data_IF_860575179669
#
_entry.id   IF_860575179669
#
_cell.length_a   1.000
_cell.length_b   1.000
_cell.length_c   1.000
_cell.angle_alpha   90.00
_cell.angle_beta   90.00
_cell.angle_gamma   90.00
#
_symmetry.space_group_name_H-M   'P 1'
#
loop_
_entity.id
_entity.type
_entity.pdbx_description
1 polymer ?
#
# COMPACT_ATOMS: atom_id res chain seq x y z
N UNK A 1 19.23 -10.51 3.57
CA UNK A 1 19.17 -9.87 5.14
C UNK A 1 18.27 -8.57 4.43
N UNK A 2 17.47 -7.81 5.75
CA UNK A 2 16.93 -7.04 5.16
C UNK A 2 17.55 -5.30 5.66
N UNK A 3 17.42 -3.97 4.95
CA UNK A 3 18.26 -2.86 5.57
C UNK A 3 17.51 -2.55 6.68
N UNK A 4 18.54 -2.33 8.00
CA UNK A 4 17.67 -1.49 8.67
C UNK A 4 17.66 -0.23 8.65
N UNK A 5 16.24 0.05 9.25
CA UNK A 5 15.90 1.85 9.47
C UNK A 5 15.55 1.73 10.54
N UNK A 6 15.79 3.31 10.63
CA UNK A 6 14.87 3.78 11.91
C UNK A 6 13.94 4.27 11.33
N UNK A 7 12.47 4.75 13.16
CA UNK A 7 11.48 5.30 12.76
C UNK A 7 12.00 6.25 12.10
N UNK A 8 12.65 7.63 12.14
CA UNK A 8 12.82 8.62 11.91
C UNK A 8 13.10 8.27 10.01
N UNK A 9 13.87 8.03 9.83
CA UNK A 9 13.60 7.68 8.13
C UNK A 9 12.29 6.91 8.22
N UNK A 10 11.90 6.11 8.65
CA UNK A 10 10.93 5.50 8.00
C UNK A 10 9.79 6.99 7.63
N UNK A 11 9.18 7.32 8.10
CA UNK A 11 8.40 8.75 8.41
C UNK A 11 9.46 9.74 7.30
N UNK A 12 10.57 10.30 7.27
CA UNK A 12 10.94 10.51 5.90
C UNK A 12 10.56 9.81 4.67
N UNK A 13 10.74 8.96 4.70
CA UNK A 13 10.66 8.02 3.30
C UNK A 13 9.10 8.06 3.03
N UNK A 14 8.34 8.57 4.38
CA UNK A 14 6.66 8.70 3.94
C UNK A 14 6.64 9.91 3.16
N UNK A 15 7.16 11.30 3.99
CA UNK A 15 7.05 12.31 3.34
C UNK A 15 7.68 12.29 2.26
N UNK A 16 8.99 12.06 1.85
CA UNK A 16 9.42 12.01 1.06
C UNK A 16 8.16 11.38 -0.81
N UNK A 17 7.92 9.88 -0.57
CA UNK A 17 7.51 9.31 -1.53
C UNK A 17 5.89 10.25 -1.57
N UNK A 18 5.31 10.78 -0.54
CA UNK A 18 3.78 11.51 -0.74
C UNK A 18 4.25 12.75 -1.46
N UNK A 19 4.95 13.49 -1.17
CA UNK A 19 5.71 14.62 -1.78
C UNK A 19 5.51 14.43 -3.26
N UNK A 20 7.02 13.25 -3.60
CA UNK A 20 7.17 13.14 -4.81
C UNK A 20 5.64 12.59 -5.84
N UNK A 21 4.52 11.83 -5.07
CA UNK A 21 3.47 11.81 -5.44
C UNK A 21 2.84 13.06 -5.90
N UNK A 22 2.56 13.82 -4.56
CA UNK A 22 1.85 14.70 -4.90
C UNK A 22 2.35 16.02 -6.08
N UNK A 23 3.69 16.30 -6.20
CA UNK A 23 4.23 16.87 -7.42
C UNK A 23 4.28 16.32 -8.70
N UNK A 24 3.59 15.22 -9.14
CA UNK A 24 3.55 14.68 -10.31
C UNK A 24 2.24 15.19 -10.72
N UNK A 25 2.54 15.96 -12.39
CA UNK A 25 1.92 16.81 -13.18
C UNK A 25 1.44 15.98 -13.80
N UNK A 26 -0.22 16.15 -14.15
CA UNK A 26 -1.44 15.76 -14.99
C UNK A 26 -0.71 14.25 -15.57
N UNK A 27 0.55 15.10 -16.78
CA UNK A 27 0.77 14.39 -17.55
C UNK A 27 2.06 12.95 -16.88
N UNK A 28 2.16 13.10 -15.72
CA UNK A 28 2.74 12.03 -15.32
C UNK A 28 2.21 11.50 -13.60
N UNK A 29 1.12 11.10 -13.74
CA UNK A 29 -0.20 10.42 -13.35
C UNK A 29 -0.63 9.16 -14.09
N UNK A 30 0.89 8.48 -13.50
CA UNK A 30 0.85 6.99 -14.15
C UNK A 30 0.87 5.75 -13.10
N UNK A 31 0.95 4.77 -13.53
CA UNK A 31 1.86 3.62 -12.32
C UNK A 31 2.85 4.45 -11.52
N UNK A 32 3.90 4.36 -11.80
CA UNK A 32 5.21 4.97 -10.94
C UNK A 32 4.92 5.91 -9.84
N UNK A 33 3.52 7.47 -10.28
CA UNK A 33 3.59 7.87 -9.31
C UNK A 33 2.51 7.53 -8.19
N UNK A 34 2.05 6.27 -8.78
CA UNK A 34 0.56 5.73 -7.54
C UNK A 34 1.58 4.22 -6.84
N UNK A 35 2.81 4.55 -7.40
CA UNK A 35 3.83 3.67 -6.77
C UNK A 35 4.08 4.20 -5.66
N UNK A 36 4.76 5.27 -5.93
CA UNK A 36 5.07 6.54 -4.52
C UNK A 36 4.08 6.42 -3.55
N UNK A 37 2.60 6.82 -4.10
CA UNK A 37 1.77 6.47 -2.83
C UNK A 37 1.73 5.48 -2.20
N UNK A 38 1.89 4.42 -3.00
CA UNK A 38 2.04 3.37 -1.77
C UNK A 38 2.92 2.65 -1.01
N UNK A 39 4.21 3.02 -1.27
CA UNK A 39 5.11 3.21 -0.23
C UNK A 39 5.29 4.44 0.25
N UNK A 40 4.58 5.87 0.30
CA UNK A 40 4.04 6.43 1.23
C UNK A 40 3.46 5.74 2.66
N UNK A 41 2.43 5.27 1.76
CA UNK A 41 1.70 4.87 3.00
C UNK A 41 2.45 3.56 3.26
N UNK A 42 2.97 2.67 3.15
CA UNK A 42 3.80 1.30 3.61
C UNK A 42 4.71 1.91 4.75
N UNK A 43 5.74 2.82 4.48
CA UNK A 43 6.16 3.61 5.36
C UNK A 43 5.78 4.25 6.15
N UNK A 44 4.65 4.78 6.27
CA UNK A 44 3.89 5.39 7.30
C UNK A 44 3.73 4.88 7.88
N UNK A 45 2.95 3.66 7.79
CA UNK A 45 2.18 2.96 8.74
C UNK A 45 3.56 2.15 9.33
N UNK A 46 4.71 1.61 8.89
CA UNK A 46 5.55 1.01 9.67
C UNK A 46 5.83 2.11 10.61
N UNK A 47 6.19 2.78 10.17
CA UNK A 47 6.76 4.35 11.37
C UNK A 47 5.76 4.13 12.45
N UNK A 48 4.08 4.20 12.44
CA UNK A 48 2.87 4.39 13.23
C UNK A 48 3.11 3.45 14.18
N UNK A 49 3.16 1.96 13.73
CA UNK A 49 3.41 0.77 14.26
C UNK A 49 4.68 0.75 14.87
N UNK A 50 6.16 1.21 14.76
CA UNK A 50 7.41 1.31 15.79
C UNK A 50 7.08 2.49 16.42
N UNK A 51 6.05 3.85 16.40
CA UNK A 51 5.96 4.92 17.53
C UNK A 51 5.18 3.91 18.27
N UNK A 52 4.20 3.03 18.16
CA UNK A 52 2.99 2.71 19.30
C UNK A 52 3.44 1.65 20.11
N UNK A 53 4.68 0.88 19.11
CA UNK A 53 5.76 -0.51 19.82
C UNK A 53 6.60 0.17 20.92
N UNK A 54 6.82 1.56 20.75
CA UNK A 54 8.15 2.14 21.15
C UNK A 54 9.32 1.41 21.08
N UNK A 55 9.36 1.43 19.71
CA UNK A 55 10.38 1.08 18.90
C UNK A 55 11.49 2.02 18.15
N UNK A 56 12.47 1.86 17.87
CA UNK A 56 12.78 3.00 16.88
C UNK A 56 14.01 2.25 15.51
N UNK A 57 13.78 0.99 15.39
CA UNK A 57 14.15 0.25 14.79
C UNK A 57 13.83 -0.78 13.88
N UNK A 58 13.65 -0.77 12.25
CA UNK A 58 12.72 -2.17 12.05
C UNK A 58 13.03 -3.45 12.66
N UNK A 59 14.27 -4.09 12.35
CA UNK A 59 14.72 -4.92 12.87
C UNK A 59 14.26 -5.37 14.60
N UNK A 60 13.83 -4.74 15.40
CA UNK A 60 12.81 -4.48 16.67
C UNK A 60 11.39 -4.70 16.47
N UNK A 61 10.92 -5.08 15.25
CA UNK A 61 9.63 -4.61 14.93
C UNK A 61 9.47 -6.11 14.05
N UNK A 62 9.38 -7.35 14.78
CA UNK A 62 8.71 -8.24 14.45
C UNK A 62 7.45 -7.91 13.23
N UNK A 63 6.44 -7.46 13.83
CA UNK A 63 5.23 -7.04 13.07
C UNK A 63 5.79 -6.77 11.86
N UNK A 64 6.43 -5.90 11.31
CA UNK A 64 7.19 -5.65 9.83
C UNK A 64 7.52 -6.32 9.13
N UNK A 65 8.27 -7.74 9.69
CA UNK A 65 8.99 -8.73 9.02
C UNK A 65 7.73 -8.83 8.56
N UNK A 66 6.52 -9.08 9.55
CA UNK A 66 5.31 -10.31 9.54
C UNK A 66 4.53 -9.75 8.08
N UNK A 67 4.37 -8.53 8.31
CA UNK A 67 3.20 -7.43 7.23
C UNK A 67 4.14 -7.28 5.79
N UNK A 68 5.67 -7.14 5.84
CA UNK A 68 6.10 -7.11 4.93
C UNK A 68 5.45 -5.55 4.06
N UNK A 69 4.82 -6.14 2.76
CA UNK A 69 3.91 -5.07 1.67
C UNK A 69 2.97 -4.81 1.93
N UNK A 70 2.00 -6.10 3.04
CA UNK A 70 0.60 -5.83 3.39
C UNK A 70 0.13 -4.44 3.42
N UNK A 71 -0.61 -4.03 3.24
CA UNK A 71 -1.32 -2.66 3.95
C UNK A 71 -2.21 -3.05 4.48
N UNK A 72 -3.17 -4.03 4.65
CA UNK A 72 -3.77 -4.05 5.64
C UNK A 72 -3.58 -4.72 6.11
N UNK A 73 -2.48 -5.89 6.28
CA UNK A 73 -1.90 -6.44 7.62
C UNK A 73 -1.15 -4.85 8.59
N UNK A 74 -0.36 -4.56 7.97
CA UNK A 74 0.27 -3.62 8.34
C UNK A 74 -0.88 -2.64 9.46
N UNK A 75 -2.32 -2.19 8.82
CA UNK A 75 -3.08 -1.28 9.32
C UNK A 75 -4.27 -2.67 9.90
N UNK A 76 -4.00 -4.24 10.48
CA UNK A 76 -4.24 -4.59 11.60
C UNK A 76 -3.67 -4.16 12.86
N UNK A 77 -2.30 -4.26 12.18
CA UNK A 77 -1.34 -4.34 13.71
C UNK A 77 -1.40 -2.85 14.22
N UNK A 78 -1.27 -1.93 13.69
CA UNK A 78 -1.77 -0.12 14.03
C UNK A 78 -3.24 -0.12 14.82
N UNK A 79 -4.25 -1.46 14.55
CA UNK A 79 -5.96 -0.75 14.52
C UNK A 79 -6.43 0.20 14.65
N UNK A 80 -6.13 0.42 13.38
CA UNK A 80 -6.85 1.67 12.27
C UNK A 80 -8.37 1.64 11.95
N UNK A 81 -8.86 0.36 12.44
CA UNK A 81 -10.53 0.20 12.08
C UNK A 81 -10.35 -0.53 10.54
N UNK A 82 -11.58 -0.57 10.33
CA UNK A 82 -12.40 -1.59 8.88
C UNK A 82 -12.41 -0.45 8.09
N UNK A 83 -12.41 1.06 8.21
CA UNK A 83 -13.11 1.50 7.04
C UNK A 83 -11.73 2.06 6.24
N UNK A 84 -10.25 1.59 6.80
CA UNK A 84 -9.02 2.22 6.12
C UNK A 84 -8.65 1.04 5.38
N UNK A 85 -9.40 -0.51 5.52
CA UNK A 85 -8.95 -1.62 4.60
C UNK A 85 -9.01 -1.16 3.09
N UNK A 86 -7.89 -2.18 2.32
CA UNK A 86 -7.94 -1.88 0.98
C UNK A 86 -8.89 -3.09 0.26
N UNK A 87 -9.63 -3.22 -0.14
CA UNK A 87 -10.66 -4.13 -1.10
C UNK A 87 -9.92 -4.96 -1.85
N UNK A 88 -10.08 -6.06 -2.00
CA UNK A 88 -9.40 -7.36 -3.01
C UNK A 88 -9.46 -6.65 -4.65
N UNK A 89 -8.32 -6.82 -5.34
CA UNK A 89 -8.52 -6.41 -6.37
C UNK A 89 -8.54 -6.92 -7.83
N UNK A 90 -8.92 -7.49 -8.93
CA UNK A 90 -8.80 -7.99 -9.67
C UNK A 90 -7.86 -7.32 -11.11
N UNK A 91 -7.34 -8.18 -11.75
CA UNK A 91 -6.59 -7.44 -13.05
C UNK A 91 -6.56 -8.03 -14.18
N UNK A 92 -6.56 -8.12 -15.33
CA UNK A 92 -6.86 -8.63 -16.63
C UNK A 92 -6.45 -10.33 -16.65
N UNK A 93 -7.32 -11.44 -17.09
CA UNK A 93 -6.63 -12.56 -16.93
C UNK A 93 -5.39 -12.96 -17.85
N UNK A 94 -5.08 -14.31 -17.75
CA UNK A 94 -3.39 -14.35 -19.07
C UNK A 94 -4.37 -15.96 -19.36
N UNK A 95 -3.64 -16.36 -20.00
CA UNK A 95 -3.61 -17.93 -20.44
C UNK A 95 -2.39 -18.40 -19.74
N UNK A 96 -2.58 -20.14 -19.03
CA UNK A 96 -1.42 -20.98 -18.74
C UNK A 96 -0.63 -21.19 -20.31
N UNK A 97 0.10 -22.11 -19.82
CA UNK A 97 0.93 -22.57 -21.20
C UNK A 97 -0.03 -24.20 -21.89
N UNK A 98 -1.21 -24.10 -21.04
CA UNK A 98 -2.01 -25.41 -21.35
C UNK A 98 -3.15 -24.47 -22.17
N UNK A 99 -3.46 -23.11 -22.05
CA UNK A 99 -4.23 -22.48 -22.76
C UNK A 99 -5.48 -22.21 -21.54
N UNK A 100 -5.78 -22.76 -20.30
CA UNK A 100 -6.81 -22.32 -19.25
C UNK A 100 -6.66 -20.82 -18.73
N UNK A 101 -7.61 -20.10 -18.55
CA UNK A 101 -7.64 -18.94 -18.13
C UNK A 101 -7.07 -18.92 -16.50
N UNK A 102 -6.04 -18.00 -15.86
CA UNK A 102 -5.84 -17.60 -14.88
C UNK A 102 -6.64 -16.60 -14.47
N UNK A 103 -6.93 -16.51 -13.47
CA UNK A 103 -7.89 -15.63 -12.36
C UNK A 103 -6.30 -14.51 -11.69
N UNK A 104 -6.80 -13.63 -11.40
CA UNK A 104 -5.59 -12.61 -11.04
C UNK A 104 -5.75 -11.74 -10.16
N UNK A 105 -6.18 -12.42 -8.95
CA UNK A 105 -7.24 -11.75 -8.16
C UNK A 105 -6.09 -11.43 -6.69
N UNK A 106 -5.73 -10.28 -6.26
CA UNK A 106 -4.60 -9.53 -6.05
C UNK A 106 -4.81 -8.73 -4.34
N UNK A 107 -4.14 -9.16 -3.64
CA UNK A 107 -4.19 -8.79 -2.33
C UNK A 107 -3.38 -7.36 -2.49
N UNK A 108 -3.51 -6.53 -1.10
CA UNK A 108 -2.98 -5.78 -0.78
C UNK A 108 -1.33 -5.47 -0.42
N UNK A 109 -0.71 -6.26 -0.31
CA UNK A 109 0.62 -6.80 -0.22
C UNK A 109 1.29 -7.10 -1.82
N UNK A 110 1.01 -6.81 -2.79
CA UNK A 110 0.46 -7.28 -4.02
C UNK A 110 0.65 -6.13 -5.39
N UNK A 111 -0.27 -4.94 -4.46
CA UNK A 111 -0.89 -3.76 -5.11
C UNK A 111 0.73 -2.93 -5.85
N UNK A 112 1.94 -2.83 -5.60
CA UNK A 112 2.73 -2.59 -5.27
C UNK A 112 3.41 -3.26 -6.86
N UNK A 113 3.19 -4.90 -6.98
CA UNK A 113 3.70 -5.38 -8.25
C UNK A 113 2.95 -5.09 -9.37
N UNK A 114 1.33 -4.79 -9.19
CA UNK A 114 0.52 -4.40 -10.01
C UNK A 114 1.27 -3.28 -11.01
N UNK A 115 1.37 -2.13 -10.14
CA UNK A 115 1.67 -1.03 -10.86
C UNK A 115 3.49 -0.90 -10.73
N UNK A 116 3.96 -1.84 -10.62
CA UNK A 116 5.04 -1.75 -11.03
C UNK A 116 5.43 -2.36 -12.32
N UNK A 117 4.90 -3.06 -12.80
CA UNK A 117 4.95 -4.23 -13.54
C UNK A 117 3.66 -3.70 -14.51
N UNK A 118 3.20 -2.88 -14.31
CA UNK A 118 2.18 -1.62 -15.59
C UNK A 118 0.77 -2.79 -15.56
N UNK A 119 0.37 -3.14 -14.59
CA UNK A 119 -0.93 -4.01 -15.06
C UNK A 119 -1.76 -2.97 -14.32
N UNK A 120 -3.13 -3.10 -14.62
CA UNK A 120 -4.18 -1.77 -14.44
C UNK A 120 -5.57 -2.59 -13.45
N UNK A 121 -5.91 -2.04 -12.56
CA UNK A 121 -7.13 -2.84 -11.65
C UNK A 121 -8.02 -2.79 -12.80
N UNK A 122 -8.87 -3.59 -13.06
CA UNK A 122 -10.44 -3.61 -13.91
C UNK A 122 -11.39 -3.83 -12.68
N UNK A 123 -11.60 -4.52 -11.45
CA UNK A 123 -12.30 -4.89 -10.92
C UNK A 123 -11.96 -4.76 -9.30
N UNK A 124 -12.87 -4.16 -8.09
CA UNK A 124 -12.54 -4.89 -6.63
C UNK A 124 -13.95 -5.33 -6.09
N UNK A 125 -13.50 -6.50 -5.10
CA UNK A 125 -14.43 -7.39 -4.33
C UNK A 125 -14.74 -6.54 -2.74
N UNK A 126 -15.98 -6.32 -2.75
CA UNK A 126 -15.97 -5.49 -1.08
C UNK A 126 -17.63 -6.72 -0.75
N UNK A 127 -17.78 -6.64 0.47
CA UNK A 127 -18.33 -7.37 1.21
C UNK A 127 -19.05 -8.51 -0.11
N UNK A 128 -18.51 -9.34 -0.34
CA UNK A 128 -19.24 -10.12 -1.37
C UNK A 128 -19.44 -9.76 -2.79
N UNK A 129 -19.30 -8.32 -3.12
CA UNK A 129 -19.63 -7.75 -4.34
C UNK A 129 -18.76 -7.53 -4.97
N UNK A 130 -18.30 -8.08 -6.63
CA UNK A 130 -18.07 -7.57 -7.34
C UNK A 130 -17.90 -6.24 -8.43
N UNK A 131 -17.34 -5.21 -8.46
CA UNK A 131 -17.59 -3.77 -9.13
C UNK A 131 -16.23 -3.50 -9.93
N UNK A 132 -16.78 -2.75 -10.96
CA UNK A 132 -16.02 -2.47 -11.76
C UNK A 132 -15.03 -1.37 -11.29
N UNK A 133 -13.95 -1.15 -11.45
CA UNK A 133 -12.84 -0.38 -10.44
C UNK A 133 -12.19 0.42 -11.35
N UNK A 134 -11.05 1.17 -10.90
CA UNK A 134 -9.86 1.64 -11.58
C UNK A 134 -8.89 1.88 -10.51
N UNK A 135 -7.73 2.10 -11.25
CA UNK A 135 -6.14 1.97 -10.13
C UNK A 135 -6.57 3.18 -9.42
N UNK A 136 -7.47 4.18 -10.13
CA UNK A 136 -8.06 5.77 -9.01
C UNK A 136 -9.03 5.45 -7.63
N UNK A 137 -9.65 4.13 -7.67
CA UNK A 137 -10.61 3.82 -6.55
C UNK A 137 -9.72 3.13 -5.34
N UNK A 138 -8.04 2.49 -5.93
CA UNK A 138 -7.01 2.51 -4.59
C UNK A 138 -6.25 3.68 -4.31
N UNK A 139 -5.86 4.52 -5.30
CA UNK A 139 -5.26 5.74 -4.82
C UNK A 139 -5.74 6.47 -4.14
N UNK A 140 -7.01 6.64 -4.00
CA UNK A 140 -8.29 7.69 -3.26
C UNK A 140 -7.84 6.96 -1.63
N UNK A 141 -8.10 5.21 -2.03
CA UNK A 141 -8.12 4.99 -0.04
C UNK A 141 -7.12 5.18 0.24
N UNK A 142 -5.73 4.73 -0.86
CA UNK A 142 -4.32 4.81 -0.38
C UNK A 142 -4.14 7.34 0.12
N UNK A 143 -4.66 7.88 -0.34
CA UNK A 143 -4.64 9.16 -0.12
C UNK A 143 -5.13 9.36 1.48
N UNK A 144 -6.32 9.04 1.40
CA UNK A 144 -7.28 8.55 3.01
C UNK A 144 -6.59 7.79 4.17
N UNK A 145 -5.85 6.83 3.87
CA UNK A 145 -4.58 6.49 4.56
C UNK A 145 -3.92 6.85 4.59
N UNK A 146 -3.07 7.69 4.19
CA UNK A 146 -1.71 8.56 4.03
C UNK A 146 -2.52 9.67 4.86
N UNK A 147 -3.73 10.12 4.99
CA UNK A 147 -3.94 10.99 5.78
C UNK A 147 -4.09 10.97 7.45
N UNK A 148 -4.95 9.78 7.75
CA UNK A 148 -5.14 8.96 8.53
C UNK A 148 -3.27 8.89 9.68
N UNK A 149 -2.53 8.46 8.89
CA UNK A 149 -0.87 8.24 9.28
C UNK A 149 -0.46 9.61 9.77
N UNK A 150 -1.18 10.83 8.92
CA UNK A 150 -0.04 12.18 9.25
C UNK A 150 -0.87 12.43 10.46
N UNK A 151 -2.24 12.04 11.02
CA UNK A 151 -2.79 11.88 12.24
C UNK A 151 -2.29 11.67 13.60
N UNK A 152 -1.81 10.15 13.19
CA UNK A 152 -1.09 9.40 14.13
C UNK A 152 0.60 9.98 14.15
N UNK A 153 1.23 10.14 13.38
CA UNK A 153 2.64 11.14 13.21
C UNK A 153 2.35 12.11 13.66
N UNK A 154 1.45 12.85 14.33
CA UNK A 154 1.78 14.12 14.96
C UNK A 154 2.14 14.32 16.23
N UNK A 155 2.94 14.90 16.64
CA UNK A 155 3.12 14.88 18.28
C UNK A 155 2.39 15.81 18.86
#
# INVERSE_FOLDING_TARGET
MAIIFTQREMQKAWRDHFFAYQKATFIHKNNAHRLNLFYAVECGLKAVLMKRQGKNRTDLCQDITECQHDINKLLDKVWSGELLKLPKISISEIVDTKGNPIDRKINSGQINQVWRYGAEVIRIVEANRIQVATDKDIEDRLLKISKWIQNELKD
#
